data_IF_966643509022
#
_entry.id   IF_966643509022
#
_cell.length_a   1.000
_cell.length_b   1.000
_cell.length_c   1.000
_cell.angle_alpha   90.00
_cell.angle_beta   90.00
_cell.angle_gamma   90.00
#
_symmetry.space_group_name_H-M   'P 1'
#
loop_
_entity.id
_entity.type
_entity.pdbx_description
1 polymer ?
#
# COMPACT_ATOMS: atom_id res chain seq x y z
N UNK A 1 -4.59 -7.23 -4.82
CA UNK A 1 -3.83 -5.97 -4.04
C UNK A 1 -4.33 -4.84 -4.82
N UNK A 2 -4.68 -3.39 -4.30
CA UNK A 2 -4.99 -2.18 -4.56
C UNK A 2 -4.22 -1.26 -3.61
N UNK A 3 -3.30 -0.47 -4.42
CA UNK A 3 -2.45 0.47 -2.79
C UNK A 3 -3.38 1.83 -3.05
N UNK A 4 -3.57 2.56 -2.67
CA UNK A 4 -4.02 3.36 -2.06
C UNK A 4 -2.97 4.52 -1.05
N UNK A 5 -2.29 5.98 -0.75
CA UNK A 5 -2.53 6.74 0.14
C UNK A 5 -3.78 7.89 0.41
N UNK A 6 -3.69 7.71 1.64
CA UNK A 6 -5.15 8.60 1.94
C UNK A 6 -4.72 10.06 3.08
N UNK A 7 -4.59 11.09 2.41
CA UNK A 7 -4.44 12.51 3.58
C UNK A 7 -5.65 12.61 4.61
N UNK A 8 -5.55 12.73 5.45
CA UNK A 8 -6.13 13.37 6.32
C UNK A 8 -6.14 14.41 7.13
N UNK A 9 -6.59 15.50 7.99
CA UNK A 9 -6.55 16.28 8.67
C UNK A 9 -7.90 16.16 9.43
N UNK A 10 -7.93 15.83 10.65
CA UNK A 10 -8.46 15.62 11.74
C UNK A 10 -9.65 15.17 11.52
N UNK A 11 -11.00 15.28 10.80
CA UNK A 11 -11.93 14.85 10.43
C UNK A 11 -12.76 14.68 9.10
N UNK A 12 -11.50 15.06 7.85
CA UNK A 12 -11.64 15.47 7.15
C UNK A 12 -10.82 14.74 5.80
N UNK A 13 -11.16 14.05 4.77
CA UNK A 13 -10.06 13.31 3.77
C UNK A 13 -9.96 14.77 2.72
N UNK A 14 -8.98 15.06 2.89
CA UNK A 14 -7.85 15.90 1.71
C UNK A 14 -7.20 15.10 0.40
N UNK A 15 -7.07 13.76 0.17
CA UNK A 15 -6.63 13.60 -1.02
C UNK A 15 -6.66 12.56 -0.97
N UNK A 16 -6.98 11.43 -2.27
CA UNK A 16 -6.61 9.99 -2.44
C UNK A 16 -5.65 10.14 -3.39
N UNK A 17 -4.12 9.14 -2.84
CA UNK A 17 -2.85 9.40 -3.93
C UNK A 17 -3.68 7.36 -4.88
N UNK A 18 -3.11 7.37 -5.88
CA UNK A 18 -3.71 6.38 -6.74
C UNK A 18 -2.17 5.97 -7.26
N UNK A 19 -1.60 6.55 -7.39
CA UNK A 19 -0.50 6.58 -8.70
C UNK A 19 0.66 6.19 -7.81
N UNK A 20 1.07 6.57 -7.12
CA UNK A 20 2.44 6.22 -6.51
C UNK A 20 2.12 6.98 -4.83
N UNK A 21 2.06 6.64 -3.83
CA UNK A 21 1.34 6.69 -2.63
C UNK A 21 2.80 6.31 -1.76
N UNK A 22 3.60 7.57 -1.15
CA UNK A 22 4.85 7.90 -0.26
C UNK A 22 4.73 6.94 1.03
N UNK A 23 5.98 7.32 1.61
CA UNK A 23 5.95 7.32 2.77
C UNK A 23 5.73 5.59 3.64
N UNK A 24 5.79 4.83 2.79
CA UNK A 24 5.96 3.43 3.60
C UNK A 24 7.40 3.09 4.32
N UNK A 25 8.63 3.26 4.17
CA UNK A 25 9.25 3.24 5.20
C UNK A 25 8.77 3.57 6.15
N UNK A 26 8.44 4.97 6.44
CA UNK A 26 8.18 6.02 7.68
C UNK A 26 7.04 5.02 8.46
N UNK A 27 6.16 4.81 7.74
CA UNK A 27 4.76 3.76 8.28
C UNK A 27 5.09 2.25 9.09
N UNK A 28 6.09 2.14 8.25
CA UNK A 28 6.95 0.77 8.52
C UNK A 28 7.44 0.85 9.96
N UNK A 29 8.63 1.91 9.71
CA UNK A 29 8.99 1.99 11.26
C UNK A 29 8.10 2.97 12.39
N UNK A 30 7.11 3.64 12.12
CA UNK A 30 5.82 3.77 13.16
C UNK A 30 5.21 2.60 13.64
N UNK A 31 5.09 2.08 13.11
CA UNK A 31 3.75 0.48 13.61
C UNK A 31 5.29 -0.54 13.67
N UNK A 32 6.54 -0.39 13.57
CA UNK A 32 7.08 -1.69 14.04
C UNK A 32 6.51 -2.99 12.94
N UNK A 33 6.35 -2.36 11.91
CA UNK A 33 5.56 -3.37 10.96
C UNK A 33 5.99 -3.83 9.78
N UNK A 34 6.21 -4.88 8.77
CA UNK A 34 7.05 -5.07 7.78
C UNK A 34 5.73 -5.15 6.51
N UNK A 35 5.62 -3.66 6.26
CA UNK A 35 4.13 -3.77 5.19
C UNK A 35 5.49 -3.98 3.63
N UNK A 36 6.30 -3.82 3.36
CA UNK A 36 7.39 -4.03 2.12
C UNK A 36 7.05 -5.62 1.98
N UNK A 37 6.68 -7.05 2.90
CA UNK A 37 7.08 -7.82 2.62
C UNK A 37 5.30 -8.51 2.00
N UNK A 38 4.71 -8.13 3.20
CA UNK A 38 3.29 -8.02 2.84
C UNK A 38 2.69 -7.22 1.36
N UNK A 39 3.15 -6.41 0.67
CA UNK A 39 2.40 -5.71 -0.48
C UNK A 39 3.32 -6.96 -1.52
N UNK A 40 4.77 -7.19 -1.20
CA UNK A 40 5.68 -8.41 -2.50
C UNK A 40 4.67 -9.32 -2.63
N UNK A 41 4.29 -9.60 -1.57
CA UNK A 41 3.72 -10.85 -1.73
C UNK A 41 2.06 -11.08 -2.04
N UNK A 42 1.69 -10.19 -2.36
CA UNK A 42 0.30 -9.38 -2.59
C UNK A 42 0.17 -9.53 -4.02
N UNK A 43 1.31 -9.07 -4.37
CA UNK A 43 1.80 -8.72 -5.94
C UNK A 43 2.04 -9.63 -6.22
N UNK A 44 2.74 -10.95 -5.78
CA UNK A 44 3.46 -12.29 -6.70
C UNK A 44 2.48 -13.15 -6.90
N UNK A 45 0.99 -13.18 -5.71
CA UNK A 45 0.04 -13.78 -5.69
C UNK A 45 -0.81 -13.38 -7.19
N UNK A 46 -1.19 -11.95 -6.76
CA UNK A 46 -1.77 -11.58 -7.93
C UNK A 46 -1.39 -11.96 -9.29
N UNK A 47 0.11 -11.72 -9.19
CA UNK A 47 0.98 -12.21 -11.14
C UNK A 47 0.36 -13.59 -11.01
N UNK A 48 1.06 -14.04 -10.13
CA UNK A 48 0.43 -15.74 -10.23
C UNK A 48 -0.95 -16.22 -10.65
N UNK A 49 -1.72 -15.38 -10.16
CA UNK A 49 -3.32 -15.85 -10.70
C UNK A 49 -3.39 -15.10 -12.39
N UNK A 50 -2.56 -14.12 -12.63
CA UNK A 50 -3.16 -13.69 -13.80
C UNK A 50 -1.88 -14.90 -15.05
N UNK A 51 -0.96 -15.13 -14.81
CA UNK A 51 -0.65 -16.49 -15.80
C UNK A 51 -0.79 -17.91 -15.75
N UNK A 52 -2.49 -17.72 -14.89
CA UNK A 52 -3.37 -18.88 -14.96
C UNK A 52 -4.61 -18.81 -15.92
N UNK A 53 -4.36 -18.01 -16.29
CA UNK A 53 -5.37 -17.31 -17.96
C UNK A 53 -4.86 -17.44 -18.63
#
# INVERSE_FOLDING_TARGET
>A
MYFVGLDIVGNKIMEINVFSPGALPQASALNEEDYTTVIIENLEKKVSLNKRN
#
